data_IF_890753068994
#
_entry.id   IF_890753068994
#
_cell.length_a   1.000
_cell.length_b   1.000
_cell.length_c   1.000
_cell.angle_alpha   90.00
_cell.angle_beta   90.00
_cell.angle_gamma   90.00
#
_symmetry.space_group_name_H-M   'P 1'
#
loop_
_entity.id
_entity.type
_entity.pdbx_description
1 polymer ?
#
# COMPACT_ATOMS: atom_id res chain seq x y z
N UNK A 1 -5.34 4.49 4.94
CA UNK A 1 -6.50 3.91 5.53
C UNK A 1 -7.23 3.88 3.61
N UNK A 2 -7.47 2.68 3.27
CA UNK A 2 -7.95 1.96 2.00
C UNK A 2 -9.08 2.37 1.56
N UNK A 3 -10.06 3.01 2.29
CA UNK A 3 -11.68 2.97 1.81
C UNK A 3 -12.17 4.44 1.26
N UNK A 4 -13.16 4.22 0.90
CA UNK A 4 -13.95 5.45 0.32
C UNK A 4 -13.92 5.89 1.30
N UNK A 5 -13.73 7.67 1.23
CA UNK A 5 -14.06 8.64 2.43
C UNK A 5 -15.45 9.03 2.48
N UNK A 6 -16.70 8.69 1.30
CA UNK A 6 -18.38 8.53 1.64
C UNK A 6 -18.40 8.14 2.15
N UNK A 7 -19.47 8.07 3.58
CA UNK A 7 -20.50 7.33 4.30
C UNK A 7 -21.67 7.11 3.74
N UNK A 8 -22.15 6.10 3.42
CA UNK A 8 -23.36 6.03 3.03
C UNK A 8 -24.56 5.63 4.18
N UNK A 9 -25.29 6.52 4.32
CA UNK A 9 -26.40 6.40 5.22
C UNK A 9 -27.24 5.19 5.72
N UNK A 10 -27.53 4.54 6.54
CA UNK A 10 -28.77 3.88 6.56
C UNK A 10 -30.14 4.42 5.77
N UNK A 11 -31.22 3.27 5.03
CA UNK A 11 -31.64 3.45 3.89
C UNK A 11 -31.08 3.87 2.21
N UNK A 12 -29.99 4.47 2.84
CA UNK A 12 -29.00 5.04 1.29
C UNK A 12 -28.28 3.64 0.27
N UNK A 13 -28.18 3.65 -0.33
CA UNK A 13 -27.50 3.05 -1.58
C UNK A 13 -25.98 3.52 -2.07
N UNK A 14 -24.79 3.09 -2.43
CA UNK A 14 -24.14 3.19 -3.45
C UNK A 14 -24.52 2.10 -4.57
N UNK A 15 -24.35 2.96 -5.43
CA UNK A 15 -24.70 2.34 -7.04
C UNK A 15 -23.31 2.70 -7.92
N UNK A 16 -22.75 1.54 -8.55
CA UNK A 16 -21.85 1.40 -8.82
C UNK A 16 -21.86 0.71 -10.39
N UNK A 17 -21.59 0.71 -11.91
CA UNK A 17 -21.94 0.36 -12.94
C UNK A 17 -20.66 -0.23 -13.63
N UNK A 18 -20.54 -1.13 -13.93
CA UNK A 18 -19.53 -2.07 -14.62
C UNK A 18 -20.10 -2.26 -15.83
N UNK A 19 -19.07 -1.98 -17.14
CA UNK A 19 -19.62 -2.66 -18.07
C UNK A 19 -19.50 -4.04 -18.44
N UNK A 20 -20.25 -5.37 -18.69
CA UNK A 20 -20.50 -6.74 -19.33
C UNK A 20 -19.52 -6.79 -20.97
N UNK A 21 -18.29 -7.52 -20.73
CA UNK A 21 -17.73 -7.64 -21.88
C UNK A 21 -18.74 -8.75 -22.67
N UNK A 22 -18.50 -8.69 -23.94
CA UNK A 22 -19.67 -9.28 -24.36
C UNK A 22 -18.97 -11.13 -24.33
N UNK A 23 -19.89 -11.84 -24.73
CA UNK A 23 -20.18 -13.15 -24.50
C UNK A 23 -19.90 -13.87 -22.70
N UNK A 24 -19.95 -12.97 -21.53
CA UNK A 24 -20.04 -13.41 -20.35
C UNK A 24 -20.90 -14.09 -19.89
N UNK A 25 -21.11 -15.39 -19.81
CA UNK A 25 -22.22 -16.18 -19.23
C UNK A 25 -21.93 -15.94 -18.02
N UNK A 26 -21.40 -15.99 -16.88
CA UNK A 26 -21.16 -16.74 -15.93
C UNK A 26 -19.84 -15.77 -14.93
N UNK A 27 -20.14 -14.84 -13.80
CA UNK A 27 -19.10 -14.15 -13.03
C UNK A 27 -18.94 -14.39 -11.91
N UNK A 28 -18.74 -13.31 -10.84
CA UNK A 28 -18.24 -13.26 -9.16
C UNK A 28 -18.24 -12.10 -8.81
N UNK A 29 -18.89 -11.65 -8.29
CA UNK A 29 -18.90 -10.19 -7.18
C UNK A 29 -18.09 -10.31 -6.45
N UNK A 30 -17.56 -10.20 -5.95
CA UNK A 30 -16.87 -9.89 -4.50
C UNK A 30 -16.89 -8.37 -3.87
N UNK A 31 -17.56 -8.21 -2.76
CA UNK A 31 -17.74 -6.37 -1.86
C UNK A 31 -17.16 -7.01 -0.76
N UNK A 32 -16.34 -6.10 -0.44
CA UNK A 32 -16.09 -5.85 0.94
C UNK A 32 -16.50 -4.06 1.84
N UNK A 33 -17.22 -4.17 2.78
CA UNK A 33 -17.34 -2.63 3.43
C UNK A 33 -16.97 -2.45 4.90
N UNK A 34 -16.95 -1.64 5.22
CA UNK A 34 -16.91 -1.34 6.57
C UNK A 34 -17.45 -0.38 7.55
N UNK A 35 -17.77 -0.87 8.81
CA UNK A 35 -18.66 0.50 9.40
C UNK A 35 -18.10 0.94 10.88
N UNK A 36 -18.36 2.06 11.34
CA UNK A 36 -18.17 2.02 12.96
C UNK A 36 -18.58 1.67 13.63
N UNK A 37 -20.07 0.25 13.46
CA UNK A 37 -20.63 -0.10 14.67
C UNK A 37 -20.94 -1.26 13.58
N UNK A 38 -22.63 -1.89 14.12
CA UNK A 38 -22.96 -2.64 13.58
C UNK A 38 -24.16 -2.33 12.55
N UNK A 39 -23.66 -3.16 11.41
CA UNK A 39 -24.70 -2.94 10.04
C UNK A 39 -24.78 -3.23 9.01
N UNK A 40 -25.92 -3.45 8.53
CA UNK A 40 -26.63 -4.89 7.45
C UNK A 40 -26.68 -4.24 6.24
N UNK A 41 -25.76 -4.61 5.67
CA UNK A 41 -25.52 -4.19 3.56
C UNK A 41 -26.06 -5.38 3.02
N UNK A 42 -27.03 -4.73 2.31
CA UNK A 42 -28.13 -5.85 1.39
C UNK A 42 -27.22 -5.48 -0.10
N UNK A 43 -27.04 -6.45 -0.62
CA UNK A 43 -25.65 -6.26 -2.17
C UNK A 43 -26.65 -7.27 -2.93
N UNK A 44 -27.17 -6.01 -4.37
CA UNK A 44 -27.81 -7.00 -5.20
C UNK A 44 -27.11 -6.04 -6.63
N UNK A 45 -27.36 -7.07 -7.56
CA UNK A 45 -26.64 -6.83 -9.34
C UNK A 45 -28.25 -6.79 -9.73
N UNK A 46 -27.56 -5.81 -10.64
CA UNK A 46 -28.95 -5.45 -11.68
C UNK A 46 -30.84 -5.32 -10.75
N UNK A 47 -31.00 -4.92 -9.27
CA UNK A 47 -31.68 -4.84 -8.68
C UNK A 47 -32.23 -6.54 -7.89
N UNK A 48 -31.54 -7.21 -8.55
CA UNK A 48 -31.79 -8.86 -7.83
C UNK A 48 -30.73 -8.81 -6.16
N UNK A 49 -31.15 -9.13 -5.86
CA UNK A 49 -30.51 -9.73 -4.09
C UNK A 49 -29.94 -10.80 -4.37
N UNK A 50 -28.32 -10.20 -4.10
CA UNK A 50 -27.10 -11.60 -3.90
C UNK A 50 -26.94 -12.04 -2.55
N UNK A 51 -26.84 -11.21 -1.68
CA UNK A 51 -26.64 -11.33 -0.26
C UNK A 51 -26.72 -10.40 0.89
N UNK A 52 -26.01 -10.37 1.84
CA UNK A 52 -26.45 -9.20 2.95
C UNK A 52 -24.85 -9.75 3.92
N UNK A 53 -24.32 -8.19 3.61
CA UNK A 53 -23.00 -8.28 4.29
C UNK A 53 -23.74 -7.71 5.61
N UNK A 54 -22.86 -8.62 7.05
CA UNK A 54 -23.13 -7.67 8.73
C UNK A 54 -21.92 -7.34 9.00
N UNK A 55 -21.65 -5.87 9.33
CA UNK A 55 -20.41 -6.30 10.37
C UNK A 55 -21.28 -6.20 11.69
N UNK A 56 -20.50 -6.38 12.70
CA UNK A 56 -20.76 -6.89 14.51
C UNK A 56 -19.84 -6.52 15.40
N UNK A 57 -20.35 -5.31 15.83
CA UNK A 57 -19.56 -5.10 16.94
C UNK A 57 -18.68 -6.38 18.20
N UNK A 58 -17.75 -6.06 18.14
CA UNK A 58 -16.75 -7.32 19.18
C UNK A 58 -16.14 -6.88 20.78
N UNK A 59 -15.52 -5.56 20.27
CA UNK A 59 -14.92 -4.77 21.14
C UNK A 59 -15.04 -3.49 21.03
N UNK A 60 -15.75 -2.48 21.11
CA UNK A 60 -16.32 -1.09 20.98
C UNK A 60 -15.33 -0.26 21.39
N UNK A 61 -14.49 -0.51 22.40
CA UNK A 61 -13.31 0.38 23.33
C UNK A 61 -12.44 0.49 22.62
N UNK A 62 -11.58 -0.63 22.02
CA UNK A 62 -10.65 -0.51 20.88
C UNK A 62 -10.69 -0.57 19.83
N UNK A 63 -11.56 -0.64 19.21
CA UNK A 63 -11.89 -0.81 17.65
C UNK A 63 -12.61 0.10 17.27
N UNK A 64 -11.75 0.98 15.75
CA UNK A 64 -12.85 1.97 15.56
C UNK A 64 -13.71 1.51 14.17
N UNK A 65 -13.52 0.46 13.95
CA UNK A 65 -14.61 0.12 12.46
C UNK A 65 -14.25 -1.54 12.53
N UNK A 66 -15.26 -2.02 11.59
CA UNK A 66 -15.65 -3.44 11.91
C UNK A 66 -15.99 -3.57 10.30
N UNK A 67 -15.26 -4.85 9.70
CA UNK A 67 -15.47 -5.52 8.45
C UNK A 67 -16.44 -6.46 7.90
N UNK A 68 -16.83 -6.73 6.84
CA UNK A 68 -17.65 -7.66 6.26
C UNK A 68 -17.54 -7.72 5.13
N UNK A 69 -17.27 -8.92 4.43
CA UNK A 69 -17.13 -9.11 3.10
C UNK A 69 -17.80 -10.45 2.91
N UNK A 70 -18.14 -10.39 1.31
CA UNK A 70 -18.96 -11.39 0.65
C UNK A 70 -18.37 -11.76 -0.77
N UNK A 71 -18.74 -13.27 -1.44
CA UNK A 71 -18.39 -13.83 -3.00
C UNK A 71 -19.84 -14.29 -2.87
N UNK A 72 -19.92 -14.04 -4.06
CA UNK A 72 -20.92 -14.07 -4.88
C UNK A 72 -21.09 -14.50 -6.34
N UNK A 73 -21.11 -15.77 -6.97
CA UNK A 73 -21.44 -16.24 -7.84
C UNK A 73 -22.87 -16.04 -8.84
N UNK A 74 -22.23 -15.40 -9.68
CA UNK A 74 -23.58 -14.39 -10.46
C UNK A 74 -23.46 -15.27 -11.86
N UNK A 75 -24.70 -15.06 -13.20
CA UNK A 75 -25.20 -15.17 -14.16
C UNK A 75 -24.89 -13.85 -15.19
N UNK A 76 -24.68 -13.39 -15.83
CA UNK A 76 -24.46 -12.92 -16.58
C UNK A 76 -26.13 -12.17 -17.32
N UNK A 77 -26.78 -11.55 -17.20
CA UNK A 77 -27.35 -10.80 -17.83
C UNK A 77 -26.88 -10.10 -19.36
N UNK A 78 -26.94 -10.96 -20.18
CA UNK A 78 -26.26 -10.40 -21.80
C UNK A 78 -27.53 -9.72 -22.62
N UNK A 79 -28.79 -9.30 -21.71
CA UNK A 79 -29.47 -8.20 -22.24
C UNK A 79 -28.80 -6.52 -22.09
N UNK A 80 -28.04 -7.00 -20.97
CA UNK A 80 -27.33 -5.64 -20.41
C UNK A 80 -26.35 -5.50 -21.10
N UNK A 81 -25.83 -4.29 -21.42
CA UNK A 81 -24.48 -4.01 -21.61
C UNK A 81 -23.69 -3.60 -20.22
N UNK A 82 -23.98 -3.14 -19.04
CA UNK A 82 -23.91 -2.67 -18.12
C UNK A 82 -24.60 -3.51 -17.37
N UNK A 83 -23.50 -3.72 -16.00
CA UNK A 83 -24.65 -4.73 -14.77
C UNK A 83 -24.15 -3.66 -13.89
N UNK A 84 -25.20 -3.31 -12.86
CA UNK A 84 -25.10 -2.67 -11.86
C UNK A 84 -24.40 -3.20 -10.61
N UNK A 85 -24.21 -3.15 -9.39
CA UNK A 85 -24.10 -3.24 -8.40
C UNK A 85 -24.67 -2.10 -7.40
N UNK A 86 -25.62 -2.63 -6.27
CA UNK A 86 -25.64 -1.53 -5.62
C UNK A 86 -25.76 -1.81 -4.35
N UNK A 87 -24.99 -1.17 -2.87
CA UNK A 87 -25.14 -1.74 -1.31
C UNK A 87 -25.65 -0.48 -1.18
N UNK A 88 -27.29 -1.66 -0.43
CA UNK A 88 -28.11 -0.55 0.41
C UNK A 88 -28.20 -1.11 1.37
N UNK A 89 -27.87 0.10 2.56
CA UNK A 89 -27.64 -0.06 3.57
C UNK A 89 -28.96 -0.30 4.74
N UNK A 90 -29.58 -1.04 4.87
CA UNK A 90 -30.78 -1.95 5.82
C UNK A 90 -30.81 -0.97 7.06
N UNK A 91 -29.88 -1.03 7.92
CA UNK A 91 -29.75 -0.33 9.06
C UNK A 91 -28.40 -0.49 9.44
N UNK A 92 -28.64 0.43 10.37
CA UNK A 92 -27.12 0.29 11.53
C UNK A 92 -26.61 1.57 11.02
N UNK A 93 -25.27 2.09 11.53
CA UNK A 93 -23.95 2.61 11.38
C UNK A 93 -24.12 2.91 9.59
N UNK A 94 -23.24 4.04 9.63
CA UNK A 94 -22.96 4.65 8.39
C UNK A 94 -21.75 3.68 7.79
N UNK A 95 -22.07 3.14 6.57
CA UNK A 95 -21.04 2.24 5.91
C UNK A 95 -19.75 3.24 5.16
N UNK A 96 -18.63 2.21 5.11
CA UNK A 96 -17.84 2.84 3.97
C UNK A 96 -17.09 1.57 3.05
N UNK A 97 -17.39 1.74 1.90
CA UNK A 97 -17.10 1.35 0.97
C UNK A 97 -15.49 0.79 0.87
N UNK A 98 -14.59 -0.56 0.80
CA UNK A 98 -13.55 -0.67 0.77
C UNK A 98 -13.24 -1.36 -0.89
N UNK A 99 -13.87 -2.38 -1.02
CA UNK A 99 -13.76 -2.61 -2.80
C UNK A 99 -15.22 -3.52 -3.05
N UNK A 100 -15.60 -3.42 -4.12
CA UNK A 100 -16.46 -4.01 -5.10
C UNK A 100 -15.38 -4.66 -6.47
N UNK A 101 -15.17 -5.50 -6.28
CA UNK A 101 -14.87 -6.59 -7.69
C UNK A 101 -15.74 -7.07 -8.38
N UNK A 102 -15.86 -7.21 -9.42
CA UNK A 102 -16.54 -8.05 -10.68
C UNK A 102 -15.79 -8.75 -11.50
N UNK A 103 -15.90 -9.74 -11.35
CA UNK A 103 -14.79 -10.89 -12.54
C UNK A 103 -15.77 -11.49 -13.42
N UNK A 104 -15.21 -11.48 -14.36
CA UNK A 104 -16.39 -12.32 -15.52
C UNK A 104 -15.38 -13.72 -16.43
N UNK A 105 -16.57 -14.64 -16.29
CA UNK A 105 -16.11 -16.07 -17.02
C UNK A 105 -15.65 -15.66 -18.17
N UNK A 106 -15.12 -15.64 -18.96
CA UNK A 106 -15.44 -15.37 -20.40
C UNK A 106 -14.30 -16.17 -21.01
N UNK A 107 -14.26 -16.95 -22.22
CA UNK A 107 -12.84 -17.67 -22.92
C UNK A 107 -12.49 -16.77 -23.46
N UNK A 108 -11.15 -17.15 -22.76
CA UNK A 108 -9.85 -16.12 -22.93
C UNK A 108 -9.48 -16.50 -24.44
N UNK A 109 -9.63 -15.49 -25.74
CA UNK A 109 -9.63 -15.76 -26.76
C UNK A 109 -7.88 -15.12 -26.63
N UNK A 110 -6.53 -15.58 -26.43
CA UNK A 110 -5.61 -14.50 -27.13
C UNK A 110 -5.77 -14.05 -28.48
N UNK A 111 -5.77 -13.01 -28.26
CA UNK A 111 -5.95 -12.20 -29.52
C UNK A 111 -5.00 -12.41 -30.75
N UNK A 112 -5.08 -12.21 -31.95
CA UNK A 112 -4.63 -12.65 -33.18
C UNK A 112 -3.33 -11.66 -33.11
N UNK A 113 -2.50 -12.14 -32.74
CA UNK A 113 -1.07 -10.94 -32.32
C UNK A 113 -0.04 -10.74 -33.72
N UNK A 114 -0.76 -11.59 -35.16
CA UNK A 114 -0.35 -11.42 -35.96
C UNK A 114 -1.16 -9.96 -36.81
N UNK A 115 -2.66 -9.93 -36.33
CA UNK A 115 -3.30 -8.78 -37.04
C UNK A 115 -3.79 -7.75 -35.80
N UNK A 116 -3.33 -8.02 -34.51
CA UNK A 116 -4.04 -6.90 -33.60
C UNK A 116 -2.75 -5.57 -33.83
N UNK A 117 -3.59 -4.61 -33.82
CA UNK A 117 -2.65 -3.19 -33.39
C UNK A 117 -1.90 -3.11 -32.00
N UNK A 118 -1.02 -3.40 -32.13
CA UNK A 118 -0.16 -3.19 -30.40
C UNK A 118 -0.19 -1.63 -30.29
N UNK A 119 0.16 -1.40 -29.25
CA UNK A 119 -0.13 0.14 -28.69
C UNK A 119 1.40 0.54 -29.17
N UNK A 120 1.91 1.43 -29.77
CA UNK A 120 3.06 1.75 -29.74
C UNK A 120 3.70 2.70 -28.43
N UNK A 121 4.76 1.81 -27.71
CA UNK A 121 5.26 2.84 -26.55
C UNK A 121 5.97 3.93 -26.45
N UNK A 122 5.11 4.84 -25.98
CA UNK A 122 5.29 6.11 -25.99
C UNK A 122 6.51 6.34 -24.72
N UNK A 123 8.20 7.22 -25.42
CA UNK A 123 9.19 7.54 -24.90
C UNK A 123 8.84 8.36 -23.53
N UNK A 124 8.87 8.29 -22.27
CA UNK A 124 8.69 9.46 -21.00
C UNK A 124 10.20 10.18 -20.94
N UNK A 125 11.31 9.18 -20.27
CA UNK A 125 12.56 9.22 -19.93
C UNK A 125 13.47 8.18 -19.86
N UNK A 126 14.54 8.12 -20.03
CA UNK A 126 15.70 7.22 -19.63
C UNK A 126 16.20 7.43 -18.05
N UNK A 127 15.51 6.48 -17.51
CA UNK A 127 16.12 5.93 -16.17
C UNK A 127 17.56 5.95 -15.99
N UNK A 128 18.47 6.84 -15.18
CA UNK A 128 19.46 6.63 -14.56
C UNK A 128 20.03 5.25 -14.12
N UNK A 129 21.14 4.70 -14.88
CA UNK A 129 21.25 3.24 -14.00
C UNK A 129 21.81 3.09 -12.91
N UNK A 130 21.28 2.32 -11.95
CA UNK A 130 21.39 2.61 -10.74
C UNK A 130 21.46 0.66 -10.45
N UNK A 131 22.55 0.56 -9.68
CA UNK A 131 22.65 -0.71 -8.72
C UNK A 131 23.27 -0.58 -7.25
N UNK A 132 22.03 -0.77 -6.84
CA UNK A 132 22.12 -0.68 -5.35
C UNK A 132 22.82 -2.04 -4.46
N UNK A 133 22.26 -3.56 -5.53
CA UNK A 133 22.62 -4.32 -5.01
C UNK A 133 24.23 -4.83 -4.84
N UNK A 134 24.92 -3.81 -6.08
CA UNK A 134 26.29 -3.78 -5.58
C UNK A 134 26.84 -2.83 -4.85
N UNK A 135 26.06 -1.85 -3.68
CA UNK A 135 26.43 -1.37 -3.16
C UNK A 135 27.11 -1.84 -1.73
N UNK A 136 28.22 -0.96 -1.13
CA UNK A 136 29.42 -1.25 -0.58
C UNK A 136 28.90 -1.20 1.04
N UNK A 137 29.46 -2.01 2.06
CA UNK A 137 29.11 -1.69 3.15
C UNK A 137 29.40 -0.89 4.09
N UNK A 138 28.22 0.05 4.24
CA UNK A 138 27.77 1.11 4.85
C UNK A 138 27.73 0.98 6.59
N UNK A 139 27.88 1.80 7.62
CA UNK A 139 27.82 1.75 9.14
C UNK A 139 26.36 2.36 8.98
N UNK A 140 26.90 3.74 8.07
CA UNK A 140 25.27 4.79 8.60
C UNK A 140 24.66 4.40 6.87
N UNK A 141 23.69 4.52 6.89
CA UNK A 141 22.64 4.93 5.68
C UNK A 141 21.86 6.17 6.22
N UNK A 142 21.56 6.74 4.73
CA UNK A 142 20.79 8.11 4.78
C UNK A 142 19.95 8.06 3.36
N UNK A 143 18.66 7.77 4.17
CA UNK A 143 17.38 8.15 2.74
C UNK A 143 16.63 9.39 2.75
N UNK A 144 17.25 9.60 1.37
CA UNK A 144 16.53 10.91 1.51
C UNK A 144 15.28 10.91 0.32
N UNK A 145 14.04 12.13 0.21
CA UNK A 145 13.14 11.23 -0.47
C UNK A 145 13.41 11.35 -2.25
N UNK A 146 12.77 11.71 -2.28
CA UNK A 146 12.83 11.27 -4.23
C UNK A 146 13.39 12.27 -4.92
N UNK A 147 12.64 13.67 -4.53
CA UNK A 147 12.83 15.16 -5.17
C UNK A 147 14.28 15.89 -4.96
N UNK A 148 15.15 14.87 -3.92
CA UNK A 148 16.78 15.04 -4.01
C UNK A 148 16.75 16.51 -3.22
N UNK A 149 15.84 16.80 -2.77
CA UNK A 149 15.87 18.45 -2.32
C UNK A 149 16.65 18.59 -1.05
N UNK A 150 16.60 17.23 0.05
CA UNK A 150 18.43 17.35 0.93
C UNK A 150 19.18 16.79 0.26
N UNK A 151 19.41 16.32 -0.74
CA UNK A 151 21.07 16.05 -0.97
C UNK A 151 21.92 16.66 0.10
N UNK A 152 21.65 18.20 -0.76
CA UNK A 152 23.26 18.98 -0.62
C UNK A 152 23.28 18.88 1.48
N UNK A 153 22.15 18.51 1.99
CA UNK A 153 22.32 18.29 3.82
C UNK A 153 22.89 16.59 4.13
N UNK A 154 22.18 15.86 3.37
CA UNK A 154 22.39 14.57 3.52
C UNK A 154 24.32 14.41 2.69
N UNK A 155 24.60 15.47 2.05
CA UNK A 155 25.83 14.97 1.80
C UNK A 155 27.15 16.55 2.94
N UNK A 156 26.43 16.92 3.49
CA UNK A 156 26.83 17.34 4.64
C UNK A 156 27.53 16.79 5.80
N UNK A 157 25.93 15.99 6.11
CA UNK A 157 25.87 14.82 7.05
C UNK A 157 26.69 13.80 6.92
N UNK A 158 26.93 13.23 5.54
CA UNK A 158 27.87 12.28 5.49
C UNK A 158 29.23 12.88 5.67
N UNK A 159 29.32 13.51 5.41
CA UNK A 159 31.06 14.23 5.24
C UNK A 159 31.19 14.57 6.77
N UNK A 160 30.56 15.08 7.52
CA UNK A 160 30.41 14.99 9.04
C UNK A 160 30.98 13.93 9.70
N UNK A 161 30.52 12.72 9.53
CA UNK A 161 30.66 11.44 9.97
C UNK A 161 31.59 10.69 9.81
N UNK A 162 31.80 10.76 8.36
CA UNK A 162 32.73 9.92 7.83
C UNK A 162 34.34 10.98 7.71
N UNK A 163 34.62 12.00 8.56
CA UNK A 163 35.34 12.87 8.97
C UNK A 163 35.90 12.86 10.48
N UNK A 164 34.64 12.87 11.11
CA UNK A 164 34.67 12.82 12.52
C UNK A 164 34.69 11.59 13.64
N UNK A 165 34.21 10.74 12.40
CA UNK A 165 33.37 9.44 13.41
C UNK A 165 34.17 7.97 12.63
N UNK A 166 34.59 8.65 10.76
CA UNK A 166 35.40 7.51 10.40
C UNK A 166 34.86 6.50 10.40
N UNK A 167 32.85 6.41 9.73
CA UNK A 167 31.62 5.90 9.11
C UNK A 167 32.01 6.04 7.45
N UNK A 168 31.49 4.76 7.05
CA UNK A 168 31.14 4.43 5.79
C UNK A 168 29.96 5.18 5.85
N UNK A 169 29.38 6.14 5.04
CA UNK A 169 27.85 6.41 4.57
C UNK A 169 27.31 5.99 3.34
N UNK A 170 26.65 6.08 2.92
CA UNK A 170 25.54 5.86 1.56
C UNK A 170 24.27 6.73 1.69
N UNK A 171 23.86 7.28 0.84
CA UNK A 171 23.05 8.05 0.80
C UNK A 171 22.32 7.64 -0.77
N UNK A 172 20.82 7.40 -0.29
CA UNK A 172 20.44 6.77 -1.03
C UNK A 172 19.06 7.80 -1.55
N UNK A 173 18.24 7.77 -2.64
CA UNK A 173 16.72 8.03 -2.89
C UNK A 173 16.01 7.33 -3.00
N UNK A 174 14.92 7.73 -2.96
CA UNK A 174 13.61 6.54 -2.21
C UNK A 174 13.67 5.84 -3.41
N UNK A 175 13.02 6.72 -4.11
CA UNK A 175 12.38 5.81 -5.65
C UNK A 175 13.68 4.46 -6.63
N UNK A 176 15.11 5.32 -5.82
CA UNK A 176 16.31 3.93 -6.18
C UNK A 176 15.90 2.90 -5.94
N UNK A 177 15.40 2.61 -4.08
CA UNK A 177 14.93 1.57 -3.55
C UNK A 177 13.71 1.24 -3.79
N UNK A 178 12.67 1.66 -4.16
CA UNK A 178 11.67 1.33 -4.83
C UNK A 178 11.65 0.56 -6.19
N UNK A 179 12.72 1.03 -7.13
CA UNK A 179 12.79 0.27 -8.29
C UNK A 179 13.73 -1.09 -8.22
N UNK A 180 14.26 -1.25 -7.36
CA UNK A 180 15.28 -2.68 -6.64
C UNK A 180 14.38 -3.35 -6.00
N UNK A 181 13.88 -2.67 -4.91
CA UNK A 181 13.84 -3.44 -3.71
C UNK A 181 12.07 -3.67 -3.24
N UNK A 182 11.60 -3.08 -4.77
CA UNK A 182 9.81 -3.16 -4.29
C UNK A 182 9.29 -3.32 -5.76
N UNK A 183 10.26 -3.93 -7.17
CA UNK A 183 9.44 -3.56 -7.95
C UNK A 183 9.31 -2.57 -8.61
N UNK A 184 9.60 -1.37 -8.13
CA UNK A 184 9.29 0.02 -8.76
C UNK A 184 7.65 0.84 -7.99
N UNK A 185 7.22 0.02 -7.00
CA UNK A 185 5.96 0.15 -6.41
C UNK A 185 6.56 1.05 -5.44
N UNK A 186 6.44 1.99 -4.81
CA UNK A 186 6.52 2.73 -3.66
C UNK A 186 5.81 2.21 -2.45
N UNK A 187 7.14 1.72 -1.51
CA UNK A 187 6.45 0.71 -0.46
C UNK A 187 7.84 0.65 0.13
N UNK A 188 7.34 1.28 1.62
CA UNK A 188 8.26 1.62 2.76
C UNK A 188 9.24 0.03 3.24
N UNK A 189 8.60 -0.64 2.72
CA UNK A 189 9.12 -2.29 3.10
C UNK A 189 10.97 -1.98 2.50
N UNK A 190 10.87 -1.27 1.24
CA UNK A 190 11.86 -1.26 0.22
C UNK A 190 13.37 -1.24 1.23
N UNK A 191 13.41 0.14 2.16
CA UNK A 191 14.29 0.60 2.81
C UNK A 191 14.62 -0.38 3.97
N UNK A 192 13.83 -1.27 4.62
CA UNK A 192 14.00 -2.19 5.46
C UNK A 192 14.60 -3.36 4.38
N UNK A 193 14.76 -3.86 2.94
CA UNK A 193 15.40 -4.66 2.37
C UNK A 193 16.40 -4.34 1.56
N UNK A 194 16.68 -3.07 1.45
CA UNK A 194 18.12 -2.29 1.48
C UNK A 194 19.08 -2.95 2.51
N UNK A 195 18.49 -2.49 3.99
CA UNK A 195 18.92 -2.74 5.17
C UNK A 195 19.60 -4.21 4.94
N UNK A 196 18.17 -4.93 5.32
CA UNK A 196 18.43 -6.42 5.36
C UNK A 196 19.59 -7.01 4.36
N UNK A 197 20.00 -6.36 3.26
CA UNK A 197 20.74 -6.81 2.11
C UNK A 197 22.06 -6.15 2.64
N UNK A 198 22.06 -5.31 3.28
CA UNK A 198 24.27 -4.58 3.79
C UNK A 198 24.19 -5.84 5.22
N UNK A 199 23.11 -6.19 5.75
CA UNK A 199 23.56 -6.79 6.76
C UNK A 199 23.65 -8.22 6.65
N UNK A 200 22.30 -8.52 6.14
CA UNK A 200 22.81 -10.19 5.54
C UNK A 200 24.25 -10.66 4.65
N UNK A 201 25.06 -9.58 4.33
CA UNK A 201 26.24 -9.67 3.50
C UNK A 201 27.32 -9.28 4.49
N UNK A 202 27.09 -9.12 5.91
CA UNK A 202 28.19 -8.61 6.56
C UNK A 202 28.85 -9.66 6.90
N UNK A 203 30.40 -9.66 6.71
CA UNK A 203 31.41 -10.94 6.88
C UNK A 203 31.52 -10.98 8.75
N UNK A 204 31.18 -10.25 9.40
CA UNK A 204 31.68 -9.47 10.70
C UNK A 204 30.69 -8.44 11.28
N UNK A 205 30.34 -8.55 12.36
CA UNK A 205 29.32 -7.43 13.23
C UNK A 205 30.24 -6.41 12.83
N UNK A 206 31.37 -6.19 12.88
CA UNK A 206 31.84 -4.50 12.47
C UNK A 206 31.27 -4.05 10.79
N UNK A 207 30.87 -4.89 9.90
CA UNK A 207 30.60 -4.47 9.11
C UNK A 207 29.06 -4.51 9.11
N UNK A 208 28.13 -4.57 9.81
CA UNK A 208 27.15 -4.30 9.52
C UNK A 208 26.56 -3.02 9.40
N UNK A 209 25.55 -2.79 9.11
CA UNK A 209 24.91 -1.25 8.75
C UNK A 209 24.84 -1.19 10.41
N UNK A 210 24.78 -0.10 11.00
CA UNK A 210 24.52 0.13 12.45
C UNK A 210 23.53 1.73 12.84
N UNK A 211 23.43 2.83 11.57
CA UNK A 211 22.46 3.79 11.67
C UNK A 211 21.79 3.83 10.60
N UNK A 212 20.55 3.96 10.87
CA UNK A 212 19.21 4.81 9.39
C UNK A 212 19.17 6.04 9.89
N UNK A 213 19.46 6.66 8.80
CA UNK A 213 18.87 8.07 8.77
C UNK A 213 17.82 8.61 7.71
N UNK A 214 16.27 8.57 8.06
CA UNK A 214 15.44 8.69 7.21
C UNK A 214 15.45 10.34 7.19
N UNK A 215 15.97 10.57 6.22
CA UNK A 215 16.24 12.45 6.04
C UNK A 215 15.27 13.18 5.50
N UNK A 216 13.98 13.49 5.88
CA UNK A 216 13.17 13.71 5.26
C UNK A 216 11.47 13.81 6.08
N UNK A 217 10.61 14.46 5.91
CA UNK A 217 9.64 13.85 6.85
C UNK A 217 8.56 12.81 5.85
N UNK A 218 8.32 12.37 6.79
CA UNK A 218 6.59 11.15 6.52
C UNK A 218 5.15 11.54 6.80
N UNK A 219 4.64 11.13 6.72
CA UNK A 219 3.39 11.29 6.87
C UNK A 219 1.93 10.23 7.08
N UNK A 220 1.39 9.82 7.58
CA UNK A 220 0.29 8.76 8.04
C UNK A 220 -0.48 8.32 6.67
N UNK A 221 -0.69 9.41 5.67
CA UNK A 221 -1.22 8.82 4.86
C UNK A 221 -0.44 9.09 3.48
N UNK A 222 0.55 7.76 2.87
CA UNK A 222 1.05 7.62 2.32
C UNK A 222 0.82 7.49 1.52
N UNK A 223 -0.58 7.24 0.41
CA UNK A 223 -1.30 7.38 -0.22
C UNK A 223 -2.05 9.00 -0.99
N UNK A 224 -2.05 9.67 -0.04
CA UNK A 224 -2.02 11.17 -0.03
C UNK A 224 -3.77 11.57 -0.57
N UNK A 225 -4.39 10.25 -0.02
CA UNK A 225 -5.49 10.55 -0.36
C UNK A 225 -7.03 11.32 0.41
N UNK A 226 -6.76 11.84 1.65
CA UNK A 226 -7.22 12.37 2.28
C UNK A 226 -6.74 14.43 2.03
N UNK A 227 -7.81 14.52 2.51
CA UNK A 227 -7.72 16.12 1.75
C UNK A 227 -7.04 17.31 1.99
N UNK A 228 -6.16 16.93 3.47
CA UNK A 228 -4.93 17.31 4.51
C UNK A 228 -3.89 17.05 3.20
N UNK A 229 -3.56 15.88 2.19
CA UNK A 229 -2.49 15.85 2.65
C UNK A 229 -2.61 16.22 0.55
N UNK A 230 -3.80 15.73 0.00
CA UNK A 230 -4.00 15.41 -1.56
C UNK A 230 -3.40 16.48 -2.55
N UNK A 231 -3.06 17.60 -1.87
CA UNK A 231 -2.07 18.60 -2.64
C UNK A 231 -0.94 18.75 -2.13
N UNK A 232 -0.08 18.07 -1.41
CA UNK A 232 1.20 17.28 -1.03
C UNK A 232 1.67 16.44 -2.17
N UNK A 233 3.32 16.88 -2.30
CA UNK A 233 3.95 16.48 -3.52
C UNK A 233 4.31 15.14 -3.04
N UNK A 234 3.99 13.45 -3.46
CA UNK A 234 4.62 12.59 -3.13
C UNK A 234 6.03 12.56 -2.80
N UNK A 235 6.61 12.81 -4.30
CA UNK A 235 8.29 13.56 -4.29
C UNK A 235 8.95 13.95 -3.23
N UNK A 236 8.36 14.86 -2.03
CA UNK A 236 9.11 15.37 -1.31
C UNK A 236 8.90 14.89 0.19
N UNK A 237 8.20 13.47 0.07
CA UNK A 237 8.32 12.80 1.43
C UNK A 237 8.75 11.33 1.75
N UNK A 238 8.95 11.00 2.76
CA UNK A 238 9.38 9.55 2.89
C UNK A 238 8.07 8.44 3.24
N UNK A 239 7.81 7.21 2.73
CA UNK A 239 7.28 6.36 3.43
C UNK A 239 7.26 6.09 4.47
N UNK A 240 5.99 5.71 5.55
CA UNK A 240 5.95 5.93 6.99
C UNK A 240 5.68 4.16 6.66
N UNK A 241 6.33 3.34 7.54
CA UNK A 241 5.88 1.85 7.58
C UNK A 241 3.88 2.01 8.63
N UNK A 242 3.31 1.54 8.29
CA UNK A 242 2.03 1.84 9.01
C UNK A 242 1.71 0.12 9.42
N UNK A 243 1.19 0.44 10.67
CA UNK A 243 0.86 -1.22 11.36
C UNK A 243 -0.12 -1.73 10.62
N UNK A 244 -0.66 -3.27 10.63
CA UNK A 244 -1.35 -3.81 9.76
C UNK A 244 -2.95 -3.47 9.75
N UNK A 245 -3.03 -3.01 11.40
CA UNK A 245 -3.91 -3.22 12.30
C UNK A 245 -4.74 -1.74 12.21
N UNK A 246 -5.32 -1.42 11.20
CA UNK A 246 -6.11 0.09 10.81
C UNK A 246 -7.15 0.54 11.47
N UNK A 247 -8.11 -0.34 12.23
CA UNK A 247 -9.15 -0.88 13.25
C UNK A 247 -9.24 -0.97 14.52
N UNK A 248 -7.33 -1.17 15.09
CA UNK A 248 -7.37 -1.11 16.59
C UNK A 248 -6.66 0.29 16.71
N UNK A 249 -7.15 0.70 18.12
CA UNK A 249 -6.81 1.94 18.14
C UNK A 249 -5.75 1.91 19.04
N UNK A 250 -5.25 0.83 19.32
CA UNK A 250 -3.82 0.60 20.23
C UNK A 250 -2.67 -0.16 19.43
N UNK A 251 -3.04 -0.57 18.23
CA UNK A 251 -2.46 -1.33 17.26
C UNK A 251 -1.99 -0.30 15.76
N UNK A 252 -2.95 0.59 15.40
CA UNK A 252 -3.23 1.63 15.00
C UNK A 252 -1.81 2.64 14.75
N UNK A 253 -0.53 2.33 14.14
CA UNK A 253 0.62 3.31 14.01
C UNK A 253 1.22 3.36 13.48
N UNK A 254 2.14 4.37 13.43
CA UNK A 254 3.35 3.99 12.44
C UNK A 254 4.59 3.71 13.02
N UNK A 255 5.51 3.06 12.44
CA UNK A 255 7.06 2.64 13.27
C UNK A 255 7.93 2.68 12.17
N UNK A 256 8.68 3.36 12.79
CA UNK A 256 10.04 3.46 12.26
C UNK A 256 11.25 2.51 12.38
N UNK A 257 10.79 1.96 13.57
CA UNK A 257 12.20 1.29 14.44
C UNK A 257 11.93 -0.72 13.46
N UNK A 258 10.29 -0.46 12.79
CA UNK A 258 10.98 -1.85 11.59
C UNK A 258 11.41 -1.59 10.93
N UNK A 259 12.43 -0.54 10.35
CA UNK A 259 13.31 -0.98 9.53
C UNK A 259 14.20 -1.18 9.94
N UNK A 260 15.01 -1.43 11.36
CA UNK A 260 15.73 -1.48 12.21
C UNK A 260 15.85 -3.89 12.42
N UNK A 261 14.88 -4.07 12.01
CA UNK A 261 14.62 -5.29 12.35
C UNK A 261 14.77 -5.98 11.78
N UNK A 262 15.79 -6.17 11.51
CA UNK A 262 16.85 -7.31 10.33
C UNK A 262 16.77 -8.71 10.34
N UNK A 263 16.76 -9.38 11.41
CA UNK A 263 16.78 -10.76 12.14
C UNK A 263 15.55 -11.19 11.53
N UNK A 264 15.51 -12.63 10.97
CA UNK A 264 14.45 -13.41 10.62
C UNK A 264 13.21 -13.70 11.37
N UNK A 265 12.46 -13.43 10.97
CA UNK A 265 10.78 -13.75 11.57
C UNK A 265 10.66 -12.24 12.50
N UNK A 266 11.27 -11.24 12.38
CA UNK A 266 11.10 -9.78 12.67
C UNK A 266 10.44 -9.04 11.77
N UNK A 267 9.48 -8.24 12.03
CA UNK A 267 9.08 -7.69 11.02
C UNK A 267 7.44 -7.29 11.25
N UNK A 268 6.80 -8.03 12.46
CA UNK A 268 5.60 -7.84 11.98
C UNK A 268 4.77 -7.43 13.53
N UNK A 269 5.84 -7.76 14.32
CA UNK A 269 5.18 -7.69 15.87
C UNK A 269 6.93 -6.93 16.74
N UNK A 270 6.73 -5.69 17.46
CA UNK A 270 7.84 -5.17 18.07
C UNK A 270 8.17 -5.84 18.72
N UNK A 271 8.35 -7.01 18.94
CA UNK A 271 8.98 -7.56 20.02
C UNK A 271 10.50 -7.66 20.37
N UNK A 272 11.53 -7.00 19.17
CA UNK A 272 12.87 -7.49 18.85
C UNK A 272 13.03 -6.17 19.47
N UNK A 273 14.87 -5.88 19.70
CA UNK A 273 15.92 -4.60 19.83
C UNK A 273 16.20 -4.87 18.36
N UNK A 274 16.15 -3.33 18.24
CA UNK A 274 16.32 -3.00 16.99
C UNK A 274 17.81 -3.18 16.60
N UNK A 275 18.32 -3.90 15.57
CA UNK A 275 19.29 -4.09 14.80
C UNK A 275 20.34 -3.13 14.60
N UNK A 276 19.44 -1.61 14.26
CA UNK A 276 19.67 -0.35 13.29
C UNK A 276 19.69 0.35 14.22
N UNK A 277 20.02 1.35 14.67
CA UNK A 277 19.62 2.52 15.04
C UNK A 277 19.08 3.68 14.01
N UNK A 278 17.38 4.01 14.13
CA UNK A 278 16.99 4.88 13.37
C UNK A 278 16.28 6.17 13.81
N UNK A 279 17.14 7.06 12.74
CA UNK A 279 16.35 8.53 13.42
C UNK A 279 15.87 9.64 11.60
#
# INVERSE_FOLDING_TARGET
NLYDSRQVQSGDSLVLTFEAPEKALTGRVMANVTSGGSTSVEVRLNGRRLGTLNTTVSEPLYVYGFQSSGTYDIACDESLKRQTISLHVLNGEPMRLDFVSLTWNTPHQLGNLATDTLPVPEYVYAITNQDHHSDSQADMVIIIPTSQKLLAQARRLKQLHEKADGMRVNIVPADELYNEFSSGTPDASAYRRYLKMLYDRATTLADQPKYLVLLGNSMWDNRLLTSECRKMKADDYLLAYESEESFDKRLSYVDDSFYGMLDDGEGLRPLYVDKVDVA
#
